data_IF_793574035632
#
_entry.id   IF_793574035632
#
_cell.length_a   1.000
_cell.length_b   1.000
_cell.length_c   1.000
_cell.angle_alpha   90.00
_cell.angle_beta   90.00
_cell.angle_gamma   90.00
#
_symmetry.space_group_name_H-M   'P 1'
#
loop_
_entity.id
_entity.type
_entity.pdbx_description
1 polymer ?
#
# COMPACT_ATOMS: atom_id res chain seq x y z
N UNK A 1 -15.61 -27.74 1.34
CA UNK A 1 -16.21 -26.97 -0.02
C UNK A 1 -16.44 -25.97 -0.12
N UNK A 2 -17.05 -25.17 0.51
CA UNK A 2 -17.10 -24.09 1.08
C UNK A 2 -15.64 -23.32 0.70
N UNK A 3 -14.88 -23.61 1.62
CA UNK A 3 -13.71 -22.99 1.84
C UNK A 3 -12.88 -22.70 0.45
N UNK A 4 -13.14 -23.89 -0.51
CA UNK A 4 -12.48 -23.79 -2.03
C UNK A 4 -12.82 -23.11 -2.83
N UNK A 5 -14.45 -22.95 -2.39
CA UNK A 5 -15.34 -21.72 -3.54
C UNK A 5 -14.54 -20.34 -3.35
N UNK A 6 -15.03 -20.14 -1.96
CA UNK A 6 -14.21 -19.01 -1.75
C UNK A 6 -12.97 -18.46 -1.88
N UNK A 7 -11.50 -19.18 -1.82
CA UNK A 7 -10.76 -18.74 -2.51
C UNK A 7 -10.48 -18.81 -4.12
N UNK A 8 -11.18 -19.31 -4.16
CA UNK A 8 -11.25 -19.50 -6.01
C UNK A 8 -11.94 -18.13 -6.66
N UNK A 9 -12.92 -17.83 -6.01
CA UNK A 9 -13.68 -16.32 -5.79
C UNK A 9 -13.05 -15.43 -5.80
N UNK A 10 -11.69 -15.26 -4.90
CA UNK A 10 -11.33 -13.99 -4.14
C UNK A 10 -9.93 -14.44 -5.52
N UNK A 11 -9.71 -14.89 -5.88
CA UNK A 11 -8.44 -15.02 -6.78
C UNK A 11 -8.99 -14.70 -8.16
N UNK A 12 -10.20 -14.95 -8.36
CA UNK A 12 -10.94 -14.65 -9.57
C UNK A 12 -11.16 -12.85 -9.62
N UNK A 13 -11.34 -12.54 -8.33
CA UNK A 13 -11.49 -11.27 -8.21
C UNK A 13 -10.07 -10.47 -7.96
N UNK A 14 -9.16 -10.91 -7.79
CA UNK A 14 -7.68 -10.35 -7.56
C UNK A 14 -7.28 -10.64 -9.16
N UNK A 15 -7.53 -11.33 -10.27
CA UNK A 15 -6.74 -11.36 -11.43
C UNK A 15 -7.78 -10.44 -12.54
N UNK A 16 -8.64 -10.02 -12.13
CA UNK A 16 -9.93 -8.90 -12.72
C UNK A 16 -9.27 -7.81 -12.30
N UNK A 17 -9.16 -7.91 -11.15
CA UNK A 17 -8.44 -6.14 -10.84
C UNK A 17 -7.18 -5.71 -10.97
N UNK A 18 -6.13 -6.74 -10.71
CA UNK A 18 -5.08 -6.98 -11.81
C UNK A 18 -4.91 -6.37 -13.23
N UNK A 19 -5.96 -7.00 -13.97
CA UNK A 19 -5.84 -6.72 -15.14
C UNK A 19 -6.08 -5.20 -15.63
N UNK A 20 -7.37 -4.72 -14.33
CA UNK A 20 -7.89 -3.40 -14.58
C UNK A 20 -7.09 -2.59 -14.92
N UNK A 21 -5.93 -2.39 -12.81
CA UNK A 21 -4.80 -1.64 -13.13
C UNK A 21 -3.88 -1.44 -13.63
N UNK A 22 -3.69 -2.84 -14.32
CA UNK A 22 -2.20 -2.82 -15.72
C UNK A 22 -3.15 -2.27 -17.01
N UNK A 23 -4.14 -2.35 -17.19
CA UNK A 23 -4.36 -1.79 -18.37
C UNK A 23 -4.76 -0.32 -18.19
N UNK A 24 -5.13 0.40 -16.84
CA UNK A 24 -5.26 1.79 -16.81
C UNK A 24 -3.17 2.34 -16.54
N UNK A 25 -2.58 1.84 -16.41
CA UNK A 25 -0.97 2.17 -16.37
C UNK A 25 -0.50 2.11 -17.43
N UNK A 26 -0.98 1.39 -18.27
CA UNK A 26 -0.53 1.08 -20.29
C UNK A 26 -1.42 2.20 -20.87
N UNK A 27 -2.39 2.54 -20.30
CA UNK A 27 -2.86 4.08 -20.81
C UNK A 27 -2.42 4.98 -20.43
N UNK A 28 -1.96 5.21 -18.87
CA UNK A 28 -1.54 6.45 -18.61
C UNK A 28 0.25 6.33 -19.17
N UNK A 29 0.79 5.09 -19.29
CA UNK A 29 2.58 5.45 -19.66
C UNK A 29 2.00 6.12 -21.30
N UNK A 30 1.35 5.95 -22.07
CA UNK A 30 0.92 6.36 -23.35
C UNK A 30 0.03 7.45 -23.92
N UNK A 31 -0.51 8.02 -22.48
CA UNK A 31 -1.26 9.55 -22.50
C UNK A 31 0.15 10.51 -22.05
N UNK A 32 -0.18 12.26 -22.65
CA UNK A 32 0.41 12.98 -22.61
C UNK A 32 0.00 13.88 -21.35
N UNK A 33 -1.17 13.51 -20.82
CA UNK A 33 -1.64 13.61 -19.74
C UNK A 33 -1.51 12.63 -18.26
N UNK A 34 -0.75 11.78 -18.41
CA UNK A 34 -0.66 11.45 -17.72
C UNK A 34 -0.32 12.38 -15.65
N UNK A 35 -1.02 11.26 -15.18
CA UNK A 35 -1.26 11.87 -14.39
C UNK A 35 -0.66 10.76 -12.63
N UNK A 36 0.45 11.30 -12.44
CA UNK A 36 0.89 10.47 -11.17
C UNK A 36 0.39 10.11 -10.04
N UNK A 37 -0.19 11.04 -9.69
CA UNK A 37 -1.32 10.22 -8.42
C UNK A 37 -2.23 9.07 -8.70
N UNK A 38 -2.71 9.08 -10.15
CA UNK A 38 -3.36 8.01 -10.49
C UNK A 38 -2.27 6.73 -10.60
N UNK A 39 -1.21 7.19 -11.55
CA UNK A 39 0.17 6.10 -11.30
C UNK A 39 0.34 5.46 -10.47
N UNK A 40 0.71 5.81 -9.12
CA UNK A 40 0.63 6.08 -7.22
C UNK A 40 -0.41 4.90 -7.17
N UNK A 41 -1.90 5.56 -6.89
CA UNK A 41 -2.96 5.21 -6.72
C UNK A 41 -3.13 3.85 -7.51
N UNK A 42 -2.87 3.20 -8.79
CA UNK A 42 -3.10 2.16 -9.54
C UNK A 42 -1.91 0.96 -8.84
N UNK A 43 -0.62 1.80 -8.98
CA UNK A 43 0.39 1.10 -8.03
C UNK A 43 0.37 0.09 -6.95
N UNK A 44 -0.14 1.16 -5.96
CA UNK A 44 -0.37 1.02 -4.40
C UNK A 44 -1.67 -0.42 -4.46
N UNK A 45 -2.71 -0.61 -5.38
CA UNK A 45 -3.64 -0.81 -5.50
C UNK A 45 -3.10 -2.72 -5.68
N UNK A 46 -2.34 -2.50 -6.67
CA UNK A 46 -1.63 -4.24 -7.24
C UNK A 46 -0.62 -4.24 -6.24
N UNK A 47 0.01 -3.28 -5.50
CA UNK A 47 0.59 -4.25 -4.54
C UNK A 47 -0.09 -4.57 -3.01
N UNK A 48 -0.90 -4.58 -2.54
CA UNK A 48 -2.37 -4.65 -1.64
C UNK A 48 -2.31 -5.97 -2.42
N UNK A 49 -2.92 -6.17 -4.08
CA UNK A 49 -3.30 -7.48 -3.84
C UNK A 49 -2.34 -8.24 -3.82
N UNK A 50 -1.04 -8.24 -4.17
CA UNK A 50 0.30 -8.81 -3.92
C UNK A 50 0.23 -9.52 -2.27
N UNK A 51 0.33 -8.53 -1.55
CA UNK A 51 -0.11 -8.73 -0.20
C UNK A 51 -0.55 -9.80 0.62
N UNK A 52 -2.20 -9.22 0.23
CA UNK A 52 -3.16 -10.13 0.08
C UNK A 52 -3.05 -11.45 -0.36
N UNK A 53 -1.72 -11.79 -1.32
CA UNK A 53 -1.62 -12.92 -2.07
C UNK A 53 -0.28 -13.90 -1.33
N UNK A 54 -0.04 -12.50 -0.11
CA UNK A 54 1.15 -13.15 0.39
C UNK A 54 2.40 -13.39 -0.52
N UNK A 55 2.47 -12.63 -1.59
CA UNK A 55 3.67 -12.18 -2.27
C UNK A 55 4.48 -11.08 -2.07
N UNK A 56 5.14 -10.66 -1.03
CA UNK A 56 5.54 -9.87 0.00
C UNK A 56 6.49 -8.73 -0.54
N UNK A 57 7.44 -9.85 -1.94
CA UNK A 57 8.38 -8.83 -2.71
C UNK A 57 7.59 -7.92 -3.54
N UNK A 58 7.35 -8.61 -4.35
CA UNK A 58 6.18 -8.14 -5.34
C UNK A 58 5.05 -6.84 -5.01
N UNK A 59 4.91 -7.05 -3.72
CA UNK A 59 4.17 -6.20 -2.97
C UNK A 59 5.01 -5.01 -2.51
N UNK A 60 6.30 -5.04 -1.98
CA UNK A 60 7.11 -4.52 -1.95
C UNK A 60 7.37 -3.58 -2.92
N UNK A 61 8.15 -4.12 -3.87
CA UNK A 61 8.47 -3.47 -5.02
C UNK A 61 7.44 -2.74 -5.79
N UNK A 62 6.46 -2.97 -5.36
CA UNK A 62 4.89 -2.12 -6.13
C UNK A 62 4.70 -0.94 -4.97
N UNK A 63 4.45 -1.24 -4.04
CA UNK A 63 4.42 0.36 -2.68
C UNK A 63 5.79 1.06 -2.77
N UNK A 64 6.66 0.75 -3.22
CA UNK A 64 8.05 1.90 -3.52
C UNK A 64 8.12 2.38 -4.81
N UNK A 65 7.35 1.28 -5.91
CA UNK A 65 7.03 2.22 -7.37
C UNK A 65 6.05 3.38 -6.58
N UNK A 66 4.98 3.32 -5.91
CA UNK A 66 3.94 3.75 -5.61
C UNK A 66 4.69 4.87 -5.17
N UNK A 67 5.56 5.08 -3.91
CA UNK A 67 6.11 6.40 -3.48
C UNK A 67 6.80 7.01 -4.53
N UNK A 68 7.45 6.56 -5.03
CA UNK A 68 8.30 7.55 -6.12
C UNK A 68 7.42 8.64 -6.88
N UNK A 69 6.48 8.29 -7.18
CA UNK A 69 5.22 8.73 -7.95
C UNK A 69 4.31 9.98 -7.07
N UNK A 70 4.32 8.85 -5.93
CA UNK A 70 3.61 10.41 -4.82
C UNK A 70 4.47 11.37 -4.40
N UNK A 71 6.52 11.36 -4.31
CA UNK A 71 7.45 12.38 -4.62
C UNK A 71 7.15 13.15 -5.17
N UNK A 72 7.29 12.83 -6.65
CA UNK A 72 7.49 13.30 -7.88
C UNK A 72 6.07 13.72 -8.04
N UNK A 73 4.74 13.88 -7.66
CA UNK A 73 3.28 14.11 -7.52
C UNK A 73 3.73 15.75 -7.65
N UNK A 74 3.33 17.17 -8.11
CA UNK A 74 2.55 18.58 -7.35
C UNK A 74 1.93 18.23 -6.56
N UNK A 75 0.91 17.27 -6.65
CA UNK A 75 -0.32 17.40 -5.66
C UNK A 75 -0.20 16.11 -4.90
N UNK A 76 0.62 16.21 -3.48
CA UNK A 76 0.81 14.92 -2.61
C UNK A 76 -0.32 14.79 -2.12
N UNK A 77 -0.46 13.36 -2.23
CA UNK A 77 -1.98 12.25 -1.48
C UNK A 77 -1.43 12.01 -0.41
N UNK A 78 -1.46 12.72 0.58
CA UNK A 78 -0.61 12.69 1.89
C UNK A 78 -1.69 11.23 2.20
N UNK A 79 -3.10 10.81 2.42
CA UNK A 79 -3.58 9.62 2.86
C UNK A 79 -3.07 8.59 2.09
N UNK A 80 -2.72 8.17 0.89
CA UNK A 80 -2.15 7.36 0.07
C UNK A 80 -0.68 7.15 0.90
N UNK A 81 -0.02 8.20 0.76
CA UNK A 81 1.16 8.29 1.60
C UNK A 81 1.37 7.33 2.47
N UNK A 82 0.32 7.54 3.55
CA UNK A 82 0.20 7.00 5.07
C UNK A 82 0.10 5.82 4.81
N UNK A 83 -0.84 5.21 3.77
CA UNK A 83 -1.34 4.21 3.23
C UNK A 83 -0.15 2.99 3.18
N UNK A 84 0.75 3.98 2.14
CA UNK A 84 1.83 3.02 1.32
C UNK A 84 3.08 2.84 2.53
N UNK A 85 3.15 3.70 3.21
CA UNK A 85 4.38 3.39 4.65
C UNK A 85 3.36 2.29 5.78
N UNK A 86 2.34 2.48 5.84
CA UNK A 86 1.73 1.22 6.80
C UNK A 86 1.97 -0.16 6.06
N UNK A 87 1.55 -0.48 4.94
CA UNK A 87 1.94 -1.28 4.14
C UNK A 87 3.55 -1.95 4.32
N UNK A 88 4.14 -1.39 3.72
CA UNK A 88 5.75 -1.12 3.81
C UNK A 88 5.95 -1.92 5.10
N UNK A 89 5.46 -1.14 6.60
CA UNK A 89 5.81 -1.81 7.46
C UNK A 89 5.10 -3.37 7.59
N UNK A 90 3.99 -3.73 7.43
CA UNK A 90 3.40 -4.96 7.47
C UNK A 90 4.70 -5.69 6.80
N UNK A 91 4.53 -5.39 5.53
CA UNK A 91 5.58 -6.05 4.71
C UNK A 91 7.30 -6.31 5.57
N UNK A 92 7.49 -5.42 6.03
CA UNK A 92 8.94 -5.41 6.76
C UNK A 92 9.02 -6.54 8.32
N UNK A 93 7.37 -6.51 8.15
CA UNK A 93 7.31 -7.39 9.54
C UNK A 93 7.23 -8.32 9.52
N UNK A 94 6.85 -8.69 8.40
CA UNK A 94 6.83 -10.56 8.00
C UNK A 94 7.85 -10.85 7.31
N UNK A 95 8.83 -10.01 6.79
CA UNK A 95 9.79 -10.33 6.22
C UNK A 95 11.24 -10.04 7.38
N UNK A 96 10.77 -10.21 8.26
CA UNK A 96 11.68 -10.03 10.08
C UNK A 96 12.49 -9.08 10.06
N UNK A 97 12.30 -7.81 9.36
CA UNK A 97 13.20 -6.38 9.12
C UNK A 97 12.71 -5.37 10.53
N UNK A 98 12.71 -5.72 11.77
CA UNK A 98 12.04 -5.29 12.84
C UNK A 98 11.94 -3.73 12.56
N UNK A 99 13.85 -3.42 12.70
CA UNK A 99 14.05 -1.67 12.05
C UNK A 99 12.90 -0.94 11.32
N UNK A 100 12.82 -1.44 9.96
CA UNK A 100 12.37 -1.19 9.10
C UNK A 100 10.76 -0.94 8.89
N UNK A 101 10.20 -2.09 9.48
CA UNK A 101 8.62 -2.03 9.69
C UNK A 101 8.38 -0.71 10.92
N UNK A 102 9.44 -0.57 11.98
CA UNK A 102 8.67 0.48 13.14
C UNK A 102 9.29 1.97 12.68
N UNK A 103 10.45 2.03 11.10
CA UNK A 103 10.49 3.28 10.71
C UNK A 103 9.66 3.63 9.66
N UNK A 104 8.95 2.85 8.80
CA UNK A 104 7.68 3.01 8.40
C UNK A 104 6.36 3.21 9.05
N UNK A 105 6.34 2.33 9.81
CA UNK A 105 5.09 2.44 10.82
C UNK A 105 4.90 4.33 11.83
N UNK A 106 5.79 4.63 12.02
CA UNK A 106 6.15 5.68 12.18
C UNK A 106 6.10 6.94 11.29
N UNK A 107 6.32 6.36 10.01
CA UNK A 107 6.28 7.52 9.28
C UNK A 107 4.70 7.69 8.98
N UNK A 108 3.70 6.74 8.47
CA UNK A 108 2.87 6.11 8.42
C UNK A 108 1.62 7.36 8.96
N UNK A 109 1.66 6.82 11.01
CA UNK A 109 1.17 7.28 11.90
C UNK A 109 1.62 8.96 11.98
N UNK A 110 3.09 9.94 11.66
CA UNK A 110 3.56 11.39 11.60
C UNK A 110 2.35 11.70 10.51
N UNK A 111 2.56 11.47 9.15
CA UNK A 111 1.72 11.60 8.07
C UNK A 111 0.01 11.74 8.35
N UNK A 112 -0.04 10.79 9.41
CA UNK A 112 -1.95 10.58 9.25
C UNK A 112 -2.24 11.57 10.59
N UNK A 113 -1.46 11.96 11.11
CA UNK A 113 -1.55 12.86 12.69
C UNK A 113 -1.27 14.46 11.79
N UNK A 114 -0.16 14.68 10.88
CA UNK A 114 -0.04 15.92 10.40
C UNK A 114 -1.63 16.49 9.54
N UNK A 115 -2.46 15.18 9.06
CA UNK A 115 -3.38 15.90 7.83
C UNK A 115 -4.74 15.97 8.81
N UNK A 116 -4.85 17.44 8.78
CA UNK A 116 -5.95 18.26 9.50
C UNK A 116 -7.66 16.90 9.09
N UNK A 117 -7.88 16.22 8.24
CA UNK A 117 -9.06 16.13 7.74
C UNK A 117 -9.09 14.73 8.59
N UNK A 118 -7.43 13.98 8.59
CA UNK A 118 -7.02 12.07 9.06
C UNK A 118 -8.61 11.75 9.75
N UNK A 119 -9.09 10.60 9.28
CA UNK A 119 -9.64 10.23 10.10
C UNK A 119 -8.75 9.34 11.75
N UNK A 120 -9.79 9.94 12.66
CA UNK A 120 -9.40 9.02 14.28
C UNK A 120 -9.01 7.83 14.00
N UNK A 121 -10.26 6.60 13.64
CA UNK A 121 -9.49 5.40 13.19
C UNK A 121 -8.32 5.22 13.02
N UNK A 122 -7.76 5.69 11.93
CA UNK A 122 -6.39 5.36 10.91
C UNK A 122 -5.57 5.82 11.78
N UNK A 123 -5.10 6.70 12.61
CA UNK A 123 -4.26 7.08 13.28
C UNK A 123 -4.32 5.70 14.81
N UNK A 124 -5.18 5.91 15.14
CA UNK A 124 -5.32 5.11 16.13
C UNK A 124 -5.02 3.62 15.58
N UNK A 125 -4.89 3.10 14.42
CA UNK A 125 -5.12 1.69 13.68
C UNK A 125 -3.52 1.69 13.80
N UNK A 126 -2.82 2.94 13.05
CA UNK A 126 -1.37 3.22 12.74
C UNK A 126 -0.28 2.93 14.26
N UNK A 127 -0.67 3.73 14.95
CA UNK A 127 -0.30 3.66 16.56
C UNK A 127 -0.81 2.08 17.22
N UNK A 128 -1.14 1.43 17.23
CA UNK A 128 -1.41 0.31 17.16
C UNK A 128 -0.56 -0.79 16.79
N UNK A 129 -0.31 -0.58 15.04
CA UNK A 129 0.20 -1.38 14.54
C UNK A 129 2.00 -1.30 14.95
N UNK A 130 2.25 0.08 15.07
CA UNK A 130 3.10 0.40 15.30
C UNK A 130 3.77 0.27 17.11
N UNK A 131 2.86 0.16 17.88
CA UNK A 131 2.81 -0.54 19.29
C UNK A 131 3.17 -2.22 19.61
N UNK A 132 2.50 -2.78 18.54
CA UNK A 132 2.73 -4.40 18.46
C UNK A 132 4.01 -4.61 18.05
N UNK A 133 4.53 -3.60 16.72
CA UNK A 133 6.23 -3.98 16.78
C UNK A 133 6.94 -3.53 17.31
N UNK A 134 6.39 -2.47 18.77
CA UNK A 134 7.61 -2.54 19.74
C UNK A 134 7.44 -3.69 20.69
N UNK A 135 6.53 -4.25 21.03
CA UNK A 135 6.51 -5.73 21.75
C UNK A 135 7.24 -6.49 21.11
N UNK A 136 7.34 -6.68 19.63
CA UNK A 136 7.86 -7.73 19.33
C UNK A 136 9.62 -7.77 19.47
N UNK A 137 10.20 -6.46 19.74
CA UNK A 137 11.32 -6.06 19.48
C UNK A 137 12.48 -6.89 20.65
#
# INVERSE_FOLDING_TARGET
>A
MQAIGAIKQKQCHFNKALKYFQSTLHICNHSSKSNPSLIAFCLFSIGVIFREQNKYNEAHDKFEEALRFQQDSSSHNYDLLAKIHNNLSMIFEHLLHCEHAIEHAREALEIATNIIESNHDQTEMYQNNLNKLYQKK
#
